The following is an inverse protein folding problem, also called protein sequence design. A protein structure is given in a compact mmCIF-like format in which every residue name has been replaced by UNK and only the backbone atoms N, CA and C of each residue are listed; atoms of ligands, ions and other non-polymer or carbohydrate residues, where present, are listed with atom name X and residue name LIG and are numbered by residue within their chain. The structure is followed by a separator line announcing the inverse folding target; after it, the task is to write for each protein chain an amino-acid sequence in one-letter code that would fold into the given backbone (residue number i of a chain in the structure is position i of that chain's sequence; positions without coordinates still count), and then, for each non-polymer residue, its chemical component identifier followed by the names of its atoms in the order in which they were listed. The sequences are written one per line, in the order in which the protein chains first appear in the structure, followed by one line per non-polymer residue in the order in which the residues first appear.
data_IF_803938022901
#
_entry.id   IF_803938022901
#
_cell.length_a   1.000
_cell.length_b   1.000
_cell.length_c   1.000
_cell.angle_alpha   90.00
_cell.angle_beta   90.00
_cell.angle_gamma   90.00
#
_symmetry.space_group_name_H-M   'P 1'
#
loop_
_entity.id
_entity.type
_entity.pdbx_description
1 polymer ?
#
# COMPACT_ATOMS: atom_id res chain seq x y z
N UNK A 1 6.64 13.03 -8.29
CA UNK A 1 6.38 14.20 -7.69
C UNK A 1 6.75 15.30 -6.84
N UNK A 2 7.88 14.59 -6.17
CA UNK A 2 9.06 15.57 -5.40
C UNK A 2 9.40 16.66 -6.31
N UNK A 3 10.04 16.14 -7.43
CA UNK A 3 10.42 17.16 -8.03
C UNK A 3 9.30 18.47 -8.64
N UNK A 4 8.42 18.12 -9.32
CA UNK A 4 7.49 18.67 -9.41
C UNK A 4 6.89 19.76 -8.45
N UNK A 5 6.88 19.34 -7.16
CA UNK A 5 6.43 20.32 -6.32
C UNK A 5 7.65 21.32 -6.18
N UNK A 6 8.78 20.85 -5.97
CA UNK A 6 10.09 21.59 -5.93
C UNK A 6 9.82 22.99 -6.91
N UNK A 7 9.44 22.36 -8.21
CA UNK A 7 9.41 23.31 -9.22
C UNK A 7 8.37 24.22 -9.16
N UNK A 8 7.20 24.12 -9.10
CA UNK A 8 6.23 24.75 -9.38
C UNK A 8 5.26 25.35 -7.74
N UNK A 9 5.65 24.97 -6.66
CA UNK A 9 4.91 24.72 -5.24
C UNK A 9 3.99 24.35 -5.31
N UNK A 10 2.78 23.51 -6.19
CA UNK A 10 1.56 23.22 -6.47
C UNK A 10 1.40 22.00 -5.66
N UNK A 11 0.54 21.96 -5.49
CA UNK A 11 -0.64 20.49 -4.74
C UNK A 11 -1.26 19.89 -5.85
N UNK A 12 -1.98 21.16 -6.78
CA UNK A 12 -2.65 20.74 -7.65
C UNK A 12 -1.99 19.48 -8.84
N UNK A 13 -0.65 19.95 -9.01
CA UNK A 13 -0.03 19.30 -10.21
C UNK A 13 0.43 18.44 -9.36
N UNK A 14 0.71 17.94 -8.63
CA UNK A 14 1.43 16.77 -7.85
C UNK A 14 0.27 15.69 -7.71
N UNK A 15 -1.04 16.05 -7.33
CA UNK A 15 -2.32 14.83 -6.94
C UNK A 15 -2.61 14.71 -8.97
N UNK A 16 -2.70 15.40 -10.11
CA UNK A 16 -2.72 14.81 -10.99
C UNK A 16 -1.76 13.86 -11.79
N UNK A 17 0.10 14.34 -11.12
CA UNK A 17 0.72 12.72 -11.19
C UNK A 17 0.55 11.76 -10.78
N UNK A 18 -0.45 11.81 -9.24
CA UNK A 18 -0.55 11.08 -8.63
C UNK A 18 -1.72 10.31 -8.80
N UNK A 19 -2.20 10.52 -9.65
CA UNK A 19 -4.08 10.12 -10.19
C UNK A 19 -3.71 9.32 -11.24
N UNK A 20 -2.76 9.77 -12.59
CA UNK A 20 -2.04 9.39 -13.30
C UNK A 20 -1.41 8.32 -13.09
N UNK A 21 -0.36 8.24 -11.86
CA UNK A 21 0.42 7.54 -11.64
C UNK A 21 -0.52 5.64 -11.51
N UNK A 22 -1.55 6.00 -10.30
CA UNK A 22 -2.79 5.17 -10.09
C UNK A 22 -3.37 4.51 -11.39
N UNK A 23 -4.08 5.34 -11.82
CA UNK A 23 -4.69 5.03 -13.30
C UNK A 23 -3.59 4.41 -14.56
N UNK A 24 -2.39 4.40 -14.22
CA UNK A 24 -1.71 3.59 -14.81
C UNK A 24 -1.36 2.21 -14.65
N UNK A 25 -1.40 2.00 -13.31
CA UNK A 25 -1.12 0.82 -12.68
C UNK A 25 -2.12 -0.10 -12.59
N UNK A 26 -3.25 0.91 -12.04
CA UNK A 26 -4.64 -0.05 -13.31
C UNK A 26 -4.85 -0.70 -14.62
N UNK A 27 -4.59 0.06 -15.38
CA UNK A 27 -4.20 -0.33 -16.76
C UNK A 27 -3.42 -1.30 -16.82
N UNK A 28 -2.24 -1.43 -16.43
CA UNK A 28 -1.03 -2.05 -16.53
C UNK A 28 -1.83 -4.14 -15.88
N UNK A 29 -2.63 -4.23 -15.04
CA UNK A 29 -3.11 -5.06 -14.62
C UNK A 29 -3.59 -6.15 -15.72
N UNK A 30 -3.90 -5.26 -17.13
CA UNK A 30 -4.76 -6.19 -18.07
C UNK A 30 -3.73 -6.47 -18.93
N UNK A 31 -2.48 -5.97 -18.37
CA UNK A 31 -1.09 -7.07 -19.73
C UNK A 31 -0.92 -8.21 -18.65
N UNK A 32 -1.12 -8.37 -17.64
CA UNK A 32 -0.35 -9.43 -16.85
C UNK A 32 -1.48 -10.50 -16.56
N UNK A 33 -2.69 -10.09 -16.26
CA UNK A 33 -3.52 -11.30 -15.49
C UNK A 33 -4.75 -11.16 -16.64
N UNK A 34 -6.04 -12.57 -17.09
CA UNK A 34 -6.94 -12.96 -16.95
C UNK A 34 -7.55 -11.83 -16.58
N UNK A 35 -9.08 -11.41 -17.69
CA UNK A 35 -9.97 -10.80 -17.19
C UNK A 35 -10.94 -10.52 -15.70
N UNK A 36 -10.86 -12.03 -15.21
CA UNK A 36 -11.05 -12.72 -14.02
C UNK A 36 -10.40 -12.04 -12.84
N UNK A 37 -8.67 -12.33 -13.01
CA UNK A 37 -7.73 -11.90 -11.83
C UNK A 37 -7.52 -10.68 -12.25
N UNK A 38 -7.68 -9.87 -13.54
CA UNK A 38 -7.61 -8.55 -12.99
C UNK A 38 -8.51 -7.64 -12.20
N UNK A 39 -9.71 -8.34 -12.27
CA UNK A 39 -10.84 -7.47 -11.54
C UNK A 39 -10.02 -8.05 -9.77
N UNK A 40 -9.42 -8.70 -9.33
CA UNK A 40 -9.17 -9.22 -8.03
C UNK A 40 -8.18 -8.12 -7.30
N UNK A 41 -7.24 -8.21 -8.93
CA UNK A 41 -6.01 -6.70 -8.38
C UNK A 41 -6.49 -5.61 -8.81
N UNK A 42 -7.50 -5.17 -9.32
CA UNK A 42 -7.87 -3.76 -9.20
C UNK A 42 -8.32 -3.90 -7.67
N UNK A 43 -9.46 -4.74 -6.93
CA UNK A 43 -10.01 -4.29 -6.12
C UNK A 43 -9.08 -3.95 -4.93
N UNK A 44 -7.93 -5.51 -4.74
CA UNK A 44 -6.94 -5.54 -3.63
C UNK A 44 -6.52 -4.08 -3.72
N UNK A 45 -5.99 -3.51 -5.26
CA UNK A 45 -5.14 -2.34 -5.14
C UNK A 45 -5.85 -1.25 -4.64
N UNK A 46 -6.45 -0.74 -5.37
CA UNK A 46 -8.03 0.14 -4.16
C UNK A 46 -8.14 -0.31 -3.12
N UNK A 47 -8.40 -1.07 -2.42
CA UNK A 47 -8.84 -1.63 -0.95
C UNK A 47 -7.62 -1.36 0.11
N UNK A 48 -6.19 -2.04 -0.07
CA UNK A 48 -5.43 -2.07 0.52
C UNK A 48 -4.88 -0.58 1.37
N UNK A 49 -5.21 0.51 0.83
CA UNK A 49 -4.57 1.63 1.50
C UNK A 49 -5.58 2.07 2.55
N UNK A 50 -6.86 1.18 2.31
CA UNK A 50 -7.85 1.28 3.59
C UNK A 50 -7.61 0.54 4.98
N UNK A 51 -6.54 -0.03 4.67
CA UNK A 51 -6.15 -1.20 5.68
C UNK A 51 -4.73 -1.33 6.11
N UNK A 52 -4.17 0.24 5.78
CA UNK A 52 -2.89 0.43 6.22
C UNK A 52 -2.47 0.67 7.39
N UNK A 53 -1.66 0.11 8.65
CA UNK A 53 -1.98 0.50 9.78
C UNK A 53 -2.70 -0.52 10.82
N UNK A 54 -3.17 -1.00 10.05
CA UNK A 54 -3.93 -2.20 10.83
C UNK A 54 -3.09 -4.13 10.15
N UNK A 55 -3.91 -5.00 11.01
CA UNK A 55 -3.56 -6.15 10.82
C UNK A 55 -4.48 -6.60 9.29
N UNK A 56 -3.83 -7.08 8.05
CA UNK A 56 -4.56 -7.23 7.06
C UNK A 56 -5.65 -8.42 7.28
N UNK A 57 -6.61 -7.61 6.53
CA UNK A 57 -8.09 -9.19 6.37
C UNK A 57 -8.36 -9.81 5.03
N UNK A 58 -8.71 -10.39 4.74
CA UNK A 58 -8.98 -10.59 2.99
C UNK A 58 -10.79 -10.35 3.15
N UNK A 59 -11.26 -10.78 4.53
CA UNK A 59 -12.66 -10.77 4.29
C UNK A 59 -13.01 -9.03 4.49
N UNK A 60 -12.35 -7.89 4.57
CA UNK A 60 -12.55 -6.41 5.03
C UNK A 60 -12.38 -5.81 3.51
N UNK A 61 -11.66 -6.70 2.50
CA UNK A 61 -11.38 -6.56 1.40
C UNK A 61 -12.77 -6.34 0.23
N UNK A 62 -13.31 -7.95 0.26
CA UNK A 62 -14.58 -7.92 0.07
C UNK A 62 -15.53 -9.14 0.36
N UNK A 63 -16.15 -9.42 1.25
CA UNK A 63 -16.32 -10.59 2.26
C UNK A 63 -17.48 -12.04 1.28
N UNK A 64 -17.43 -11.23 -0.40
CA UNK A 64 -18.32 -12.16 -1.33
C UNK A 64 -16.99 -12.79 -1.99
N UNK A 65 -15.82 -12.66 -1.69
CA UNK A 65 -14.60 -13.03 -3.07
C UNK A 65 -13.81 -13.64 -1.71
N UNK A 66 -13.40 -15.48 -2.59
CA UNK A 66 -13.35 -16.43 -1.69
C UNK A 66 -11.66 -16.02 -1.21
N UNK A 67 -11.40 -15.88 0.00
CA UNK A 67 -9.61 -15.57 0.65
C UNK A 67 -8.59 -16.18 -0.39
N UNK A 68 -8.96 -16.92 -1.14
CA UNK A 68 -8.08 -17.81 -2.04
C UNK A 68 -7.44 -16.92 -3.09
N UNK A 69 -8.70 -16.58 -3.66
CA UNK A 69 -8.68 -15.80 -5.37
C UNK A 69 -7.31 -13.98 -4.70
N UNK A 70 -8.22 -13.71 -3.64
CA UNK A 70 -7.31 -12.70 -3.34
C UNK A 70 -5.99 -12.60 -2.58
N UNK A 71 -6.03 -13.95 -2.55
CA UNK A 71 -4.36 -14.18 -2.12
C UNK A 71 -3.76 -14.30 -3.10
N UNK A 72 -3.92 -15.01 -3.99
CA UNK A 72 -3.11 -15.42 -5.57
C UNK A 72 -2.69 -13.78 -6.06
N UNK A 73 -3.82 -13.20 -5.84
CA UNK A 73 -3.99 -11.62 -6.76
C UNK A 73 -2.75 -10.79 -5.52
N UNK A 74 -3.10 -10.44 -3.69
CA UNK A 74 -2.03 -10.03 -3.38
C UNK A 74 -0.97 -10.55 -3.67
N UNK A 75 -0.20 -11.80 -3.84
CA UNK A 75 0.76 -12.32 -4.22
C UNK A 75 1.13 -11.47 -5.55
N UNK A 76 0.60 -11.41 -6.20
CA UNK A 76 0.92 -10.77 -7.98
C UNK A 76 1.44 -9.31 -7.84
N UNK A 77 0.79 -8.51 -6.60
CA UNK A 77 0.81 -7.39 -6.55
C UNK A 77 1.88 -7.13 -5.34
N UNK A 78 2.56 -8.22 -4.54
CA UNK A 78 4.08 -8.07 -3.92
C UNK A 78 4.89 -8.59 -5.20
N UNK A 79 4.70 -9.32 -6.28
CA UNK A 79 5.81 -10.00 -7.05
C UNK A 79 5.87 -8.03 -7.78
N UNK A 80 4.78 -7.92 -8.06
CA UNK A 80 4.84 -6.18 -8.81
C UNK A 80 5.69 -4.92 -7.94
N UNK A 81 6.25 -5.33 -6.96
CA UNK A 81 6.77 -3.84 -5.74
C UNK A 81 5.27 -3.39 -5.79
N UNK A 82 4.30 -3.59 -5.61
CA UNK A 82 3.22 -2.98 -5.54
C UNK A 82 2.56 -2.57 -3.91
N UNK A 83 2.82 -3.84 -3.35
CA UNK A 83 2.65 -3.98 -1.80
C UNK A 83 3.29 -4.72 -1.57
N UNK A 84 4.08 -4.40 -0.22
CA UNK A 84 5.10 -5.20 0.64
C UNK A 84 4.26 -5.99 1.86
N UNK A 85 3.81 -7.11 2.15
CA UNK A 85 3.71 -7.46 3.58
C UNK A 85 4.63 -7.86 4.45
N UNK A 86 4.55 -7.31 5.38
CA UNK A 86 5.19 -7.56 6.82
C UNK A 86 4.48 -8.39 7.38
N UNK A 87 5.28 -9.63 7.69
CA UNK A 87 4.86 -10.90 8.58
C UNK A 87 5.25 -10.25 9.94
N UNK A 88 3.85 -11.04 10.93
CA UNK A 88 4.15 -10.96 12.60
C UNK A 88 5.05 -12.20 13.00
N UNK A 89 6.10 -11.95 13.85
CA UNK A 89 6.48 -12.30 14.35
C UNK A 89 6.76 -12.19 16.01
N UNK A 90 6.95 -13.76 16.88
CA UNK A 90 6.95 -13.59 18.14
C UNK A 90 8.02 -12.79 18.93
N UNK A 91 9.36 -12.83 18.22
CA UNK A 91 10.60 -11.92 18.28
C UNK A 91 10.87 -12.50 19.47
N UNK A 92 10.75 -13.47 19.79
CA UNK A 92 11.16 -15.09 21.11
C UNK A 92 12.44 -15.28 21.57
N UNK A 93 12.85 -15.16 20.13
CA UNK A 93 14.86 -15.47 19.61
C UNK A 93 15.10 -15.55 18.66
N UNK A 94 16.46 -16.00 18.34
CA UNK A 94 16.73 -16.55 17.49
C UNK A 94 16.78 -18.37 16.90
N UNK A 95 16.30 -18.39 15.58
CA UNK A 95 15.95 -17.70 14.14
C UNK A 95 14.62 -16.83 14.07
N UNK A 96 14.76 -15.81 13.88
CA UNK A 96 13.45 -14.78 13.51
C UNK A 96 12.43 -15.73 12.54
N UNK A 97 12.60 -16.29 11.87
CA UNK A 97 12.08 -16.98 10.74
C UNK A 97 11.35 -18.07 11.19
N UNK A 98 11.73 -18.72 12.45
CA UNK A 98 11.38 -20.04 12.76
C UNK A 98 10.05 -19.63 13.30
N UNK A 99 9.72 -18.28 13.65
CA UNK A 99 9.07 -18.29 14.81
C UNK A 99 7.58 -16.84 13.85
N UNK A 100 7.90 -16.69 12.45
CA UNK A 100 6.72 -15.93 11.74
C UNK A 100 5.52 -16.84 11.82
N UNK A 101 4.37 -15.65 11.93
CA UNK A 101 2.91 -16.01 11.88
C UNK A 101 2.36 -15.77 10.54
N UNK A 102 2.89 -16.52 9.22
CA UNK A 102 2.46 -15.96 8.10
C UNK A 102 1.25 -15.95 7.96
N UNK A 103 -0.09 -15.87 8.52
CA UNK A 103 -1.64 -15.62 8.75
C UNK A 103 -1.56 -14.50 9.22
N UNK A 104 -0.69 -13.42 9.88
CA UNK A 104 -0.68 -12.21 10.90
C UNK A 104 0.07 -11.48 10.03
N UNK A 105 -0.35 -10.35 9.11
CA UNK A 105 0.80 -9.30 8.57
C UNK A 105 -0.09 -8.05 8.50
N UNK A 106 1.14 -7.04 8.34
CA UNK A 106 0.43 -5.92 7.50
C UNK A 106 0.58 -5.90 6.11
N UNK A 107 0.39 -4.72 5.65
CA UNK A 107 0.74 -4.46 4.79
C UNK A 107 1.22 -3.03 4.36
N UNK A 108 1.81 -2.78 3.43
CA UNK A 108 2.91 -1.74 3.20
C UNK A 108 2.44 -1.55 1.82
N UNK A 109 2.03 0.01 1.37
CA UNK A 109 1.88 0.47 -0.15
C UNK A 109 2.94 0.73 -0.81
N UNK A 110 3.57 0.63 -1.92
CA UNK A 110 4.47 1.64 -2.79
C UNK A 110 5.15 2.77 -2.30
N UNK A 111 4.16 3.70 -1.87
CA UNK A 111 4.14 5.01 -2.08
C UNK A 111 3.62 5.72 -0.95
N UNK A 112 3.77 6.69 0.09
CA UNK A 112 2.81 7.06 1.04
C UNK A 112 1.83 7.84 0.35
N UNK A 113 2.27 8.82 -0.53
CA UNK A 113 1.65 10.14 -1.13
C UNK A 113 0.62 9.43 -2.16
N UNK A 114 0.94 8.21 -2.53
CA UNK A 114 -0.24 7.52 -3.60
C UNK A 114 -1.07 6.77 -2.22
N UNK A 115 -0.85 6.20 -1.18
CA UNK A 115 -2.01 6.07 -0.29
C UNK A 115 -2.72 7.21 0.17
N UNK A 116 -2.35 8.72 0.45
CA UNK A 116 -2.76 9.97 0.93
C UNK A 116 -3.69 9.89 -0.08
N UNK A 117 -3.49 9.48 -1.73
CA UNK A 117 -4.66 10.01 -2.75
C UNK A 117 -5.50 9.16 -2.72
N UNK A 118 -5.02 7.85 -2.66
CA UNK A 118 -6.22 7.01 -2.50
C UNK A 118 -7.17 6.75 -1.43
N UNK A 119 -6.78 7.53 0.09
CA UNK A 119 -7.44 7.63 0.77
C UNK A 119 -8.26 9.24 0.42
N UNK A 120 -8.10 10.03 -0.74
CA UNK A 120 -8.49 10.94 -1.19
C UNK A 120 -8.04 12.28 0.12
N UNK A 121 -7.31 11.87 0.95
CA UNK A 121 -6.34 12.83 2.14
C UNK A 121 -5.70 14.65 1.20
N UNK A 122 -6.69 15.42 1.12
CA UNK A 122 -6.03 16.67 0.69
C UNK A 122 -5.00 17.39 1.50
N UNK A 123 -3.45 17.43 0.91
CA UNK A 123 -2.44 17.74 1.75
C UNK A 123 -2.66 19.04 2.08
N UNK A 124 -3.45 20.17 1.44
CA UNK A 124 -4.15 21.32 2.01
C UNK A 124 -5.47 21.53 3.45
N UNK A 125 -5.64 20.68 3.21
CA UNK A 125 -6.78 19.89 4.36
C UNK A 125 -5.84 19.09 5.67
N UNK A 126 -4.92 18.89 5.34
CA UNK A 126 -4.25 18.16 6.19
C UNK A 126 -3.32 19.32 6.94
N UNK A 127 -3.20 20.53 6.61
CA UNK A 127 -2.52 21.38 7.27
C UNK A 127 -3.39 21.99 7.45
N UNK A 128 -4.98 22.20 7.48
CA UNK A 128 -5.53 22.89 8.44
C UNK A 128 -7.00 22.35 9.11
N UNK A 129 -6.18 20.91 9.38
CA UNK A 129 -7.37 20.03 10.08
C UNK A 129 -6.73 19.26 10.50
N UNK A 130 -6.77 18.84 12.04
CA UNK A 130 -6.08 17.82 12.07
C UNK A 130 -6.98 16.06 11.75
N UNK A 131 -6.02 15.39 11.27
CA UNK A 131 -5.99 14.18 10.79
C UNK A 131 -6.65 13.39 11.90
N UNK A 132 -7.53 12.43 12.07
CA UNK A 132 -7.72 11.56 12.96
C UNK A 132 -6.09 10.62 13.62
N UNK A 133 -6.11 10.88 14.96
CA UNK A 133 -5.38 10.03 15.33
C UNK A 133 -5.17 8.52 14.50
N UNK A 134 -6.05 7.52 14.32
CA UNK A 134 -6.13 6.16 13.69
C UNK A 134 -5.37 6.74 12.12
N UNK A 135 -5.11 7.63 11.54
CA UNK A 135 -5.03 8.47 10.22
C UNK A 135 -3.41 8.43 10.27
N UNK A 136 -2.92 9.26 11.27
CA UNK A 136 -1.61 9.75 11.58
C UNK A 136 -0.92 8.32 11.76
N UNK A 137 -1.29 7.33 12.90
CA UNK A 137 -0.61 6.25 13.04
C UNK A 137 -0.06 5.64 11.71
N UNK A 138 -1.33 5.25 10.97
CA UNK A 138 -1.07 4.40 10.01
C UNK A 138 -0.30 5.19 8.62
N UNK A 139 -0.21 6.19 8.75
CA UNK A 139 0.53 7.33 7.19
C UNK A 139 2.20 7.43 8.00
N UNK A 140 2.29 7.34 9.47
CA UNK A 140 3.43 6.81 9.70
C UNK A 140 4.14 6.09 10.13
N UNK A 141 3.43 4.73 9.80
CA UNK A 141 4.15 2.93 9.70
C UNK A 141 4.02 3.16 8.36
N UNK A 142 3.18 3.39 7.47
CA UNK A 142 3.55 3.44 6.04
C UNK A 142 4.81 4.38 5.76
N UNK A 143 5.07 5.37 6.18
CA UNK A 143 6.38 6.24 5.40
C UNK A 143 7.42 5.57 6.35
N UNK A 144 7.72 5.04 7.87
CA UNK A 144 8.87 4.64 8.08
C UNK A 144 9.01 3.20 7.51
N UNK A 145 7.67 2.06 7.20
CA UNK A 145 7.68 1.30 7.14
C UNK A 145 8.54 1.20 5.20
N UNK A 146 8.26 2.12 4.21
CA UNK A 146 8.45 2.71 2.93
C UNK A 146 10.46 2.73 3.33
N UNK A 147 10.68 3.43 3.86
CA UNK A 147 11.80 4.08 4.36
C UNK A 147 12.59 3.04 4.92
N UNK A 148 12.24 1.96 5.51
CA UNK A 148 12.91 0.39 5.87
C UNK A 148 13.64 -0.42 4.60
N UNK A 149 12.52 -0.17 4.34
CA UNK A 149 12.55 -1.09 2.42
C UNK A 149 13.60 -0.82 1.87
N UNK A 150 13.33 0.66 1.38
CA UNK A 150 14.40 1.68 0.45
C UNK A 150 15.49 1.08 1.17
N UNK A 151 15.98 1.13 2.11
CA UNK A 151 17.46 1.84 3.50
C UNK A 151 17.87 0.19 3.29
N UNK A 152 16.91 -0.81 3.26
CA UNK A 152 17.68 -2.70 3.33
C UNK A 152 18.35 -2.72 2.03
N UNK A 153 17.09 -1.90 0.82
CA UNK A 153 17.97 -2.14 -0.69
C UNK A 153 19.52 -1.58 -0.98
N UNK A 154 19.70 -0.18 -0.18
CA UNK A 154 21.11 0.56 -0.56
C UNK A 154 21.90 -0.52 -0.09
N UNK A 155 22.08 -1.86 1.11
CA UNK A 155 22.87 -2.05 1.20
C UNK A 155 22.67 -3.70 0.81
N UNK A 156 22.08 -3.84 -0.55
CA UNK A 156 22.56 -4.95 -1.50
C UNK A 156 23.34 -4.73 -2.57
#
# INVERSE_FOLDING_TARGET
VVNHFKDNRSFLGQSRIQDLLLATYRADFGKYATEAKQKYLRILFDKIPYQIGGQFKYSAIDPHIKSRELKTALEQLQMAGLIHPIIATSASGIPLAAQTKTHKFKTLFLDTGLVQRSLQVNPEQMMTNPLSQIHRGALAEQFVGQELIAYRDCFR
#
